data_IF_844378514652
#
_entry.id   IF_844378514652
#
_cell.length_a   1.000
_cell.length_b   1.000
_cell.length_c   1.000
_cell.angle_alpha   90.00
_cell.angle_beta   90.00
_cell.angle_gamma   90.00
#
_symmetry.space_group_name_H-M   'P 1'
#
loop_
_entity.id
_entity.type
_entity.pdbx_description
1 polymer ?
#
# COMPACT_ATOMS: atom_id res chain seq x y z
N UNK A 1 -16.86 9.28 3.24
CA UNK A 1 -17.08 10.77 2.64
C UNK A 1 -18.53 10.74 2.53
N UNK A 2 -18.92 11.65 2.86
CA UNK A 2 -20.59 12.03 2.67
C UNK A 2 -21.26 13.09 1.52
N UNK A 3 -22.20 12.76 1.62
CA UNK A 3 -22.81 13.83 0.18
C UNK A 3 -22.56 14.54 0.23
N UNK A 4 -22.51 15.26 1.47
CA UNK A 4 -22.50 16.66 1.82
C UNK A 4 -21.03 17.31 1.11
N UNK A 5 -19.94 16.55 1.72
CA UNK A 5 -18.37 16.88 1.17
C UNK A 5 -18.52 17.22 -0.02
N UNK A 6 -19.03 16.25 -0.78
CA UNK A 6 -19.37 16.57 -2.15
C UNK A 6 -19.47 17.45 -2.77
N UNK A 7 -20.72 17.87 -2.75
CA UNK A 7 -21.54 19.21 -2.83
C UNK A 7 -20.95 20.01 -2.53
N UNK A 8 -19.63 20.44 -1.69
CA UNK A 8 -19.04 21.61 -0.67
C UNK A 8 -18.36 22.24 -2.00
N UNK A 9 -18.44 23.79 -2.64
CA UNK A 9 -17.68 24.70 -3.07
C UNK A 9 -16.53 24.46 -3.42
N UNK A 10 -16.05 24.14 -2.37
CA UNK A 10 -14.15 24.59 -2.24
C UNK A 10 -14.09 22.62 -2.06
N UNK A 11 -14.95 21.59 -2.72
CA UNK A 11 -14.53 20.49 -2.67
C UNK A 11 -13.47 20.28 -3.98
N UNK A 12 -12.10 19.50 -4.00
CA UNK A 12 -11.45 19.17 -4.81
C UNK A 12 -11.27 18.01 -5.30
N UNK A 13 -11.93 17.40 -5.91
CA UNK A 13 -11.96 16.23 -6.84
C UNK A 13 -10.43 15.14 -7.19
N UNK A 14 -9.80 15.86 -6.67
CA UNK A 14 -8.11 15.28 -7.39
C UNK A 14 -7.81 14.04 -5.87
N UNK A 15 -7.65 12.88 -6.38
CA UNK A 15 -6.82 11.74 -5.82
C UNK A 15 -5.75 10.99 -6.67
N UNK A 16 -4.67 10.34 -6.38
CA UNK A 16 -3.71 9.46 -7.05
C UNK A 16 -3.98 8.37 -6.34
N UNK A 17 -4.35 7.16 -6.53
CA UNK A 17 -4.29 5.77 -5.71
C UNK A 17 -3.32 5.66 -6.41
N UNK A 18 -2.86 4.46 -5.74
CA UNK A 18 -1.82 3.15 -6.00
C UNK A 18 -2.62 2.46 -6.51
N UNK A 19 -2.18 1.87 -7.59
CA UNK A 19 -2.26 0.20 -8.16
C UNK A 19 -2.11 -0.78 -6.95
N UNK A 20 -2.84 -1.60 -7.20
CA UNK A 20 -2.35 -2.81 -6.52
C UNK A 20 -2.26 -2.60 -4.50
N UNK A 21 -2.34 -1.81 -4.19
CA UNK A 21 -2.06 -1.59 -2.83
C UNK A 21 -2.94 -2.64 -2.05
N UNK A 22 -3.48 -3.51 -2.29
CA UNK A 22 -4.06 -5.03 -2.00
C UNK A 22 -3.22 -6.12 -1.81
N UNK A 23 -1.83 -6.03 -3.14
CA UNK A 23 -0.80 -7.26 -3.26
C UNK A 23 0.39 -7.08 -2.19
N UNK A 24 0.64 -8.17 -2.21
CA UNK A 24 1.90 -8.22 -0.89
C UNK A 24 2.44 -9.56 -1.40
N UNK A 25 4.03 -9.74 -1.59
CA UNK A 25 4.44 -11.17 -1.42
C UNK A 25 4.55 -11.78 -0.17
N UNK A 26 3.89 -12.29 0.44
CA UNK A 26 4.16 -12.72 2.13
C UNK A 26 5.12 -14.08 1.76
N UNK A 27 5.26 -14.81 1.12
CA UNK A 27 6.14 -15.65 1.08
C UNK A 27 7.87 -15.75 0.78
N UNK A 28 8.03 -14.19 0.41
CA UNK A 28 9.30 -13.23 0.24
C UNK A 28 9.50 -13.27 2.07
N UNK A 29 8.68 -12.61 2.86
CA UNK A 29 8.42 -12.28 4.05
C UNK A 29 9.09 -12.99 5.33
N UNK A 30 8.56 -14.29 4.64
CA UNK A 30 8.29 -15.61 5.64
C UNK A 30 6.75 -15.75 6.53
N UNK A 31 5.98 -14.54 6.04
CA UNK A 31 4.86 -14.17 7.12
C UNK A 31 3.78 -15.28 6.07
N UNK A 32 2.70 -15.49 7.35
CA UNK A 32 1.64 -16.06 6.93
C UNK A 32 0.50 -15.52 6.19
N UNK A 33 -0.12 -16.43 5.00
CA UNK A 33 -1.14 -15.45 4.00
C UNK A 33 -1.87 -14.94 5.19
N UNK A 34 -2.58 -15.85 6.32
CA UNK A 34 -3.83 -15.45 7.21
C UNK A 34 -3.36 -13.80 7.88
N UNK A 35 -1.96 -13.97 8.21
CA UNK A 35 -1.40 -12.69 8.78
C UNK A 35 -1.21 -11.37 8.06
N UNK A 36 -0.14 -11.98 6.31
CA UNK A 36 -0.26 -10.57 5.08
C UNK A 36 -1.92 -10.61 5.37
N UNK A 37 -3.39 -10.91 5.56
CA UNK A 37 -4.34 -10.35 4.91
C UNK A 37 -5.06 -9.51 6.45
N UNK A 38 -4.21 -9.64 6.89
CA UNK A 38 -4.63 -8.65 8.25
C UNK A 38 -4.05 -7.22 8.59
N UNK A 39 -2.70 -7.31 7.83
CA UNK A 39 -1.43 -6.26 8.16
C UNK A 39 -2.15 -5.25 6.91
N UNK A 40 -1.91 -4.02 7.57
CA UNK A 40 -2.06 -2.85 6.95
C UNK A 40 -1.46 -2.54 5.67
N UNK A 41 -2.07 -2.19 4.49
CA UNK A 41 -1.46 -1.74 3.39
C UNK A 41 -0.80 -1.43 3.23
N UNK A 42 -0.37 -0.22 3.91
CA UNK A 42 1.17 0.93 4.10
C UNK A 42 2.56 -0.02 4.56
N UNK A 43 1.90 -0.88 5.67
CA UNK A 43 3.31 -1.44 6.37
C UNK A 43 3.75 -2.80 5.21
N UNK A 44 2.74 -3.38 4.14
CA UNK A 44 2.76 -4.16 3.08
C UNK A 44 3.65 -3.34 2.31
N UNK A 45 3.11 -2.50 1.47
CA UNK A 45 3.58 -1.57 0.71
C UNK A 45 5.27 -0.75 1.06
N UNK A 46 5.36 -0.78 2.30
CA UNK A 46 6.63 -0.55 3.05
C UNK A 46 7.57 -1.64 3.08
N UNK A 47 7.52 -2.54 2.91
CA UNK A 47 7.91 -3.93 3.28
C UNK A 47 8.81 -4.10 1.65
N UNK A 48 7.93 -3.98 0.86
CA UNK A 48 8.28 -4.23 -0.63
C UNK A 48 9.15 -3.09 -0.80
N UNK A 49 8.69 -1.82 -0.69
CA UNK A 49 9.63 -0.64 -1.38
C UNK A 49 11.02 -0.70 -0.70
N UNK A 50 11.32 -1.24 0.74
CA UNK A 50 12.19 -1.22 1.53
C UNK A 50 13.43 -2.51 1.11
N UNK A 51 12.68 -3.36 0.49
CA UNK A 51 13.36 -4.87 -0.13
C UNK A 51 13.50 -4.54 -1.83
N UNK A 52 13.06 -3.43 -2.29
CA UNK A 52 13.30 -2.88 -3.59
C UNK A 52 14.42 -2.29 -3.61
N UNK A 53 14.44 -1.45 -2.75
CA UNK A 53 15.95 -0.43 -2.29
C UNK A 53 16.95 -0.97 -1.98
N UNK A 54 16.86 -1.89 -0.98
CA UNK A 54 17.88 -2.86 -1.07
C UNK A 54 18.47 -3.98 -2.42
N UNK A 55 17.72 -4.66 -2.99
CA UNK A 55 18.18 -4.68 -3.98
C UNK A 55 18.52 -3.43 -5.00
N UNK A 56 18.53 -2.40 -5.15
CA UNK A 56 18.67 -1.56 -5.97
C UNK A 56 19.88 -1.37 -5.38
N UNK A 57 20.46 -1.14 -4.30
CA UNK A 57 21.93 -0.77 -3.75
C UNK A 57 22.43 -2.25 -4.33
N UNK A 58 22.41 -3.43 -4.76
CA UNK A 58 22.93 -4.74 -4.73
C UNK A 58 23.48 -5.36 -3.70
N UNK A 59 22.08 -5.35 -2.79
CA UNK A 59 21.95 -6.42 -1.63
C UNK A 59 21.10 -7.73 -2.24
N UNK A 60 21.17 -8.40 -2.12
CA UNK A 60 20.11 -9.83 -2.24
C UNK A 60 20.28 -10.53 -1.06
#
# INVERSE_FOLDING_TARGET
>A
MDRETYSHPDYVRARAPLDGVELFDAALFGINPREAEMMDPQQRLFLESAFDALENAGYD
#
